data_IF_931666572713
#
_entry.id   IF_931666572713
#
_cell.length_a   1.000
_cell.length_b   1.000
_cell.length_c   1.000
_cell.angle_alpha   90.00
_cell.angle_beta   90.00
_cell.angle_gamma   90.00
#
_symmetry.space_group_name_H-M   'P 1'
#
loop_
_entity.id
_entity.type
_entity.pdbx_description
1 polymer ?
#
# COMPACT_ATOMS: atom_id res chain seq x y z
N UNK A 1 -14.60 4.45 -12.29
CA UNK A 1 -14.22 5.86 -12.36
C UNK A 1 -14.72 6.97 -11.00
N UNK A 2 -16.25 6.68 -10.23
CA UNK A 2 -16.63 7.21 -9.34
C UNK A 2 -16.44 6.61 -7.99
N UNK A 3 -16.18 5.25 -7.85
CA UNK A 3 -16.49 4.16 -6.92
C UNK A 3 -15.23 4.53 -6.19
N UNK A 4 -13.72 4.43 -6.99
CA UNK A 4 -12.06 5.03 -6.56
C UNK A 4 -12.44 6.29 -5.79
N UNK A 5 -12.41 7.20 -6.94
CA UNK A 5 -12.55 8.88 -6.19
C UNK A 5 -13.58 8.86 -4.85
N UNK A 6 -14.75 8.29 -4.50
CA UNK A 6 -15.52 8.24 -3.53
C UNK A 6 -14.70 7.35 -2.43
N UNK A 7 -13.93 6.51 -2.90
CA UNK A 7 -13.01 5.57 -2.24
C UNK A 7 -12.00 6.30 -1.62
N UNK A 8 -11.32 7.21 -2.33
CA UNK A 8 -10.37 8.18 -2.26
C UNK A 8 -10.87 9.20 -1.15
N UNK A 9 -12.00 9.65 -1.30
CA UNK A 9 -12.71 11.38 -0.36
C UNK A 9 -12.90 10.27 0.64
N UNK A 10 -13.26 9.21 0.67
CA UNK A 10 -14.21 8.93 1.93
C UNK A 10 -12.89 8.31 3.26
N UNK A 11 -11.49 7.69 2.27
CA UNK A 11 -10.42 7.57 2.84
C UNK A 11 -9.66 8.97 3.61
N UNK A 12 -9.96 9.65 3.21
CA UNK A 12 -9.65 11.22 2.99
C UNK A 12 -10.16 11.77 4.87
N UNK A 13 -11.59 11.67 5.02
CA UNK A 13 -12.37 11.72 6.07
C UNK A 13 -12.56 10.97 7.22
N UNK A 14 -11.78 9.73 6.58
CA UNK A 14 -11.96 8.40 7.89
C UNK A 14 -10.73 8.58 8.62
N UNK A 15 -11.01 8.45 9.98
CA UNK A 15 -10.09 9.03 10.95
C UNK A 15 -9.72 7.75 11.25
N UNK A 16 -8.25 6.95 11.87
CA UNK A 16 -8.03 6.10 13.06
C UNK A 16 -8.49 5.76 14.29
N UNK A 17 -9.22 4.92 14.40
CA UNK A 17 -9.71 4.88 15.57
C UNK A 17 -9.01 3.89 16.54
N UNK A 18 -9.17 3.86 18.01
CA UNK A 18 -8.40 3.61 18.90
C UNK A 18 -8.29 1.65 18.61
N UNK A 19 -9.45 0.88 17.98
CA UNK A 19 -9.53 -0.37 17.37
C UNK A 19 -8.83 -0.65 16.76
N UNK A 20 -8.53 0.46 15.20
CA UNK A 20 -7.44 0.30 14.33
C UNK A 20 -5.85 0.16 15.28
N UNK A 21 -5.67 0.97 15.80
CA UNK A 21 -4.49 1.14 16.76
C UNK A 21 -4.10 -0.78 16.96
N UNK A 22 -5.01 -0.97 18.22
CA UNK A 22 -5.01 -2.26 18.92
C UNK A 22 -4.85 -2.85 17.78
N UNK A 23 -5.14 -3.29 16.58
CA UNK A 23 -5.42 -4.10 15.60
C UNK A 23 -4.09 -4.12 15.10
N UNK A 24 -3.05 -3.28 14.47
CA UNK A 24 -2.11 -2.55 14.34
C UNK A 24 -0.73 -3.58 15.07
N UNK A 25 -1.50 -2.76 16.71
CA UNK A 25 0.02 -3.09 17.58
C UNK A 25 -0.62 -4.98 17.62
N UNK A 26 -1.31 -5.60 17.41
CA UNK A 26 -1.65 -6.77 17.26
C UNK A 26 -0.70 -7.38 16.44
N UNK A 27 -0.79 -7.27 15.08
CA UNK A 27 -0.22 -7.76 14.22
C UNK A 27 1.38 -7.68 13.87
N UNK A 28 1.59 -5.87 14.15
CA UNK A 28 2.68 -5.53 13.83
C UNK A 28 3.89 -5.36 15.00
N UNK A 29 5.05 -5.99 14.66
CA UNK A 29 6.45 -5.25 15.33
C UNK A 29 6.49 -3.77 15.82
N UNK A 30 7.45 -4.01 16.90
CA UNK A 30 7.24 -1.95 16.94
C UNK A 30 8.14 -1.19 16.09
N UNK A 31 9.21 -1.88 15.41
CA UNK A 31 10.07 -1.25 14.10
C UNK A 31 8.82 -1.32 12.70
N UNK A 32 8.02 -2.37 12.09
CA UNK A 32 6.78 -2.45 11.58
C UNK A 32 5.76 -1.41 11.75
N UNK A 33 5.56 -1.00 13.42
CA UNK A 33 4.47 0.00 13.12
C UNK A 33 4.70 1.36 13.21
N UNK A 34 6.82 1.26 13.33
CA UNK A 34 7.30 2.73 12.85
C UNK A 34 7.28 3.05 11.72
N UNK A 35 7.39 1.88 10.39
CA UNK A 35 6.90 1.81 9.25
C UNK A 35 5.42 2.74 9.02
N UNK A 36 4.66 1.80 9.79
CA UNK A 36 2.85 2.30 9.03
C UNK A 36 2.51 3.15 9.80
N UNK A 37 3.11 3.90 10.71
CA UNK A 37 2.39 5.21 11.30
C UNK A 37 2.94 6.53 10.73
N UNK A 38 4.36 6.12 9.89
CA UNK A 38 5.00 7.22 8.96
C UNK A 38 4.43 7.20 7.74
N UNK A 39 3.26 5.90 7.28
CA UNK A 39 2.22 6.37 6.21
C UNK A 39 1.71 8.06 6.35
N UNK A 40 0.72 8.38 5.15
CA UNK A 40 -0.15 9.56 5.55
C UNK A 40 -1.09 8.76 6.18
N UNK A 41 -2.24 9.88 6.75
CA UNK A 41 -3.31 9.35 7.66
C UNK A 41 -4.36 8.07 6.75
N UNK A 42 -4.50 9.02 5.03
CA UNK A 42 -4.95 7.89 3.78
C UNK A 42 -4.70 6.84 3.79
N UNK A 43 -3.66 6.46 3.22
CA UNK A 43 -2.79 5.73 3.15
C UNK A 43 -3.16 4.48 4.63
N UNK A 44 -2.49 5.03 5.69
CA UNK A 44 -2.89 4.41 6.79
C UNK A 44 -4.69 3.57 6.86
N UNK A 45 -5.64 4.11 6.56
CA UNK A 45 -6.61 3.55 6.49
C UNK A 45 -6.86 2.43 5.23
N UNK A 46 -6.32 3.09 3.96
CA UNK A 46 -6.45 2.64 2.71
C UNK A 46 -5.84 1.08 3.24
N UNK A 47 -4.68 0.57 4.09
CA UNK A 47 -4.26 -0.56 3.96
C UNK A 47 -5.15 -0.90 5.71
N UNK A 48 -5.91 -0.46 6.44
CA UNK A 48 -6.13 -0.85 7.40
C UNK A 48 -7.48 -1.77 6.45
N UNK A 49 -8.18 -1.03 5.66
CA UNK A 49 -9.32 -1.43 4.91
C UNK A 49 -9.01 -2.83 3.89
N UNK A 50 -7.96 -2.65 3.53
CA UNK A 50 -7.33 -3.73 2.59
C UNK A 50 -7.09 -4.91 3.19
N UNK A 51 -6.75 -5.12 4.66
CA UNK A 51 -6.29 -5.90 6.38
C UNK A 51 -7.37 -6.46 6.46
N UNK A 52 -8.79 -5.70 6.38
CA UNK A 52 -9.87 -5.82 7.19
C UNK A 52 -10.81 -6.53 5.74
N UNK A 53 -10.78 -6.72 4.63
CA UNK A 53 -11.29 -7.29 3.47
C UNK A 53 -10.23 -8.31 3.04
N UNK A 54 -8.97 -8.73 3.43
CA UNK A 54 -8.00 -9.99 3.08
C UNK A 54 -8.81 -10.80 4.34
N UNK A 55 -8.91 -10.26 5.59
CA UNK A 55 -9.47 -11.28 6.76
C UNK A 55 -10.45 -11.88 6.02
N UNK A 56 -11.52 -11.12 5.96
CA UNK A 56 -13.05 -11.96 5.24
C UNK A 56 -12.91 -12.83 3.91
N UNK A 57 -12.05 -12.60 2.61
CA UNK A 57 -11.68 -13.36 1.88
C UNK A 57 -11.04 -14.47 2.48
N UNK A 58 -9.62 -14.52 3.38
CA UNK A 58 -9.14 -15.71 4.07
C UNK A 58 -10.16 -16.78 4.38
N UNK A 59 -11.08 -16.50 5.49
CA UNK A 59 -12.40 -16.90 5.59
C UNK A 59 -12.62 -18.46 4.44
N UNK A 60 -12.47 -18.45 3.71
CA UNK A 60 -13.24 -19.29 2.26
C UNK A 60 -11.97 -19.63 1.89
N UNK A 61 -10.48 -19.93 2.86
CA UNK A 61 -9.38 -20.71 2.48
C UNK A 61 -8.57 -20.83 3.72
N UNK A 62 -9.21 -22.51 3.89
CA UNK A 62 -8.31 -23.04 5.46
C UNK A 62 -7.22 -23.29 5.34
N UNK A 63 -6.54 -23.11 4.62
CA UNK A 63 -4.72 -23.34 4.42
C UNK A 63 -4.14 -22.26 4.49
N UNK A 64 -4.74 -20.77 4.50
CA UNK A 64 -4.05 -19.25 4.17
C UNK A 64 -3.25 -19.54 5.31
N UNK A 65 -2.11 -18.67 5.26
CA UNK A 65 -1.57 -18.04 6.76
C UNK A 65 -2.39 -16.66 6.87
N UNK A 66 -3.02 -16.51 7.64
CA UNK A 66 -4.20 -15.17 8.08
C UNK A 66 -2.97 -14.69 8.41
N UNK A 67 -1.79 -15.03 9.37
CA UNK A 67 -0.96 -13.71 10.22
C UNK A 67 -0.38 -13.45 9.05
N UNK A 68 -0.08 -13.99 8.18
CA UNK A 68 0.85 -13.66 7.12
C UNK A 68 0.65 -12.58 6.01
N UNK A 69 -0.74 -13.07 5.75
CA UNK A 69 -1.59 -12.05 4.81
C UNK A 69 -1.87 -10.59 5.45
N UNK A 70 -2.65 -10.93 7.24
CA UNK A 70 -2.91 -9.40 7.47
C UNK A 70 -1.43 -8.73 7.64
N UNK A 71 -0.45 -9.02 7.94
CA UNK A 71 0.81 -8.32 8.21
C UNK A 71 1.46 -7.84 6.75
N UNK A 72 1.05 -8.53 5.50
CA UNK A 72 1.48 -8.07 4.39
C UNK A 72 0.70 -7.25 3.91
N UNK A 73 -1.02 -6.91 4.34
CA UNK A 73 -1.59 -6.01 3.79
C UNK A 73 -1.16 -4.68 4.97
N UNK A 74 -0.82 -4.83 5.83
CA UNK A 74 -0.74 -3.47 6.90
C UNK A 74 0.52 -3.01 6.20
N UNK A 75 1.36 -3.90 5.79
CA UNK A 75 2.91 -3.49 5.14
C UNK A 75 2.80 -3.05 3.79
N UNK A 76 2.12 -3.34 2.66
CA UNK A 76 2.35 -3.17 1.57
C UNK A 76 2.65 -2.26 0.61
N UNK A 77 2.26 -0.92 1.59
CA UNK A 77 2.49 0.29 1.15
C UNK A 77 3.19 1.18 2.11
N UNK A 78 4.09 0.61 2.85
CA UNK A 78 4.93 1.53 3.72
C UNK A 78 6.01 2.47 2.70
N UNK A 79 6.27 1.71 1.96
CA UNK A 79 6.73 3.41 0.83
C UNK A 79 6.38 4.10 0.47
N UNK A 80 5.16 4.55 1.04
CA UNK A 80 4.50 5.81 0.83
C UNK A 80 4.66 6.71 2.30
N UNK A 81 5.48 7.34 1.94
CA UNK A 81 6.12 7.90 3.65
C UNK A 81 5.16 9.36 3.51
N UNK A 82 4.94 9.30 4.74
CA UNK A 82 4.13 10.95 4.97
C UNK A 82 4.99 12.17 4.87
N UNK A 83 3.94 13.08 4.27
CA UNK A 83 4.55 13.93 3.53
C UNK A 83 5.65 13.82 1.80
N UNK A 84 5.62 12.54 1.46
CA UNK A 84 6.39 12.36 0.17
C UNK A 84 5.84 12.58 -0.99
N UNK A 85 4.44 12.39 -1.24
CA UNK A 85 3.32 12.87 -2.05
C UNK A 85 2.56 13.49 -1.19
N UNK A 86 1.96 14.73 -1.87
CA UNK A 86 0.86 15.35 -1.19
C UNK A 86 -0.73 14.29 -1.62
N UNK A 87 -1.96 14.55 -0.78
CA UNK A 87 -3.02 13.92 -1.22
C UNK A 87 -3.46 14.37 -2.86
N UNK A 88 -3.07 15.94 -3.33
CA UNK A 88 -3.48 16.17 -4.60
C UNK A 88 -2.87 15.52 -5.05
N UNK A 89 -1.51 15.25 -5.44
CA UNK A 89 -0.47 14.41 -6.12
C UNK A 89 -1.11 13.23 -6.18
N UNK A 90 -2.07 12.68 -5.44
CA UNK A 90 -2.26 11.17 -5.33
C UNK A 90 -3.03 11.00 -6.42
N UNK A 91 -3.98 11.48 -6.34
CA UNK A 91 -5.59 12.12 -7.05
C UNK A 91 -4.79 12.38 -8.76
N UNK A 92 -4.26 13.03 -8.75
CA UNK A 92 -3.54 13.41 -10.45
C UNK A 92 -2.23 11.80 -10.73
N UNK A 93 -2.13 11.18 -9.73
CA UNK A 93 -1.27 9.70 -10.62
C UNK A 93 -2.27 9.15 -10.80
N UNK A 94 -3.05 8.84 -9.82
CA UNK A 94 -4.11 7.44 -10.14
C UNK A 94 -5.16 7.77 -11.14
N UNK A 95 -4.99 9.64 -11.66
CA UNK A 95 -5.64 9.45 -12.81
C UNK A 95 -4.95 9.34 -14.23
N UNK A 96 -3.46 9.70 -14.03
CA UNK A 96 -2.41 9.93 -15.24
C UNK A 96 -2.17 8.08 -15.23
N UNK A 97 -2.05 7.72 -14.54
CA UNK A 97 -1.44 5.83 -14.87
C UNK A 97 -2.45 5.42 -15.54
N UNK A 98 -3.92 5.50 -15.32
CA UNK A 98 -5.02 4.96 -16.17
C UNK A 98 -4.84 5.96 -17.63
N UNK A 99 -4.64 7.05 -17.91
CA UNK A 99 -4.65 7.53 -19.35
C UNK A 99 -3.70 7.09 -20.08
N UNK A 100 -2.29 7.12 -19.56
CA UNK A 100 -0.81 7.18 -19.84
C UNK A 100 0.57 6.19 -19.37
N UNK A 101 -0.33 4.81 -18.96
CA UNK A 101 1.14 4.39 -17.63
C UNK A 101 2.79 3.61 -18.29
N UNK A 102 2.55 4.00 -19.62
CA UNK A 102 3.93 3.76 -19.78
C UNK A 102 4.56 5.24 -20.18
N UNK A 103 3.99 6.07 -20.28
CA UNK A 103 4.43 7.67 -20.16
C UNK A 103 4.73 8.01 -18.90
N UNK A 104 3.67 7.84 -17.86
CA UNK A 104 3.78 8.56 -16.13
C UNK A 104 4.69 7.44 -15.41
N UNK A 105 5.34 6.60 -15.98
CA UNK A 105 6.72 5.51 -15.56
C UNK A 105 7.71 6.35 -15.94
N UNK A 106 7.66 6.46 -17.08
CA UNK A 106 9.08 7.32 -17.64
C UNK A 106 9.37 8.94 -17.21
N UNK A 107 8.35 9.33 -16.97
CA UNK A 107 8.24 10.43 -16.66
C UNK A 107 8.32 10.89 -14.82
N UNK A 108 7.83 10.02 -14.32
CA UNK A 108 7.98 9.92 -13.13
C UNK A 108 9.85 10.13 -12.67
N UNK A 109 10.31 10.85 -11.80
CA UNK A 109 11.57 11.57 -11.36
C UNK A 109 11.46 11.71 -9.40
N UNK A 110 12.69 11.46 -8.96
CA UNK A 110 13.12 12.26 -7.35
C UNK A 110 13.09 13.44 -7.84
N UNK A 111 12.78 14.15 -6.66
CA UNK A 111 13.12 16.03 -6.58
C UNK A 111 11.57 16.67 -5.97
N UNK A 112 11.67 17.61 -5.80
CA UNK A 112 11.17 18.11 -4.64
C UNK A 112 11.57 19.66 -4.37
N UNK A 113 10.05 20.83 -4.23
CA UNK A 113 10.38 22.29 -4.38
C UNK A 113 9.28 22.71 -5.17
N UNK A 114 8.85 22.26 -6.19
CA UNK A 114 8.04 23.17 -7.06
C UNK A 114 7.04 22.04 -7.42
N UNK A 115 5.47 22.76 -7.75
CA UNK A 115 4.81 21.52 -8.34
C UNK A 115 4.84 21.05 -8.97
N UNK A 116 6.20 21.11 -10.32
CA UNK A 116 6.31 19.96 -11.69
C UNK A 116 6.94 19.09 -10.87
N UNK A 117 8.10 19.07 -9.63
CA UNK A 117 8.91 18.35 -9.42
C UNK A 117 8.46 17.26 -8.60
N UNK A 118 7.15 17.72 -7.72
CA UNK A 118 6.37 17.49 -6.76
C UNK A 118 5.97 16.90 -7.57
N UNK A 119 4.89 16.09 -8.58
CA UNK A 119 4.05 15.76 -9.24
C UNK A 119 4.97 14.34 -9.86
N UNK A 120 6.20 14.64 -10.44
CA UNK A 120 7.05 13.72 -11.39
C UNK A 120 7.60 12.67 -10.23
N UNK A 121 7.87 13.24 -8.92
CA UNK A 121 8.23 12.84 -7.58
C UNK A 121 6.93 11.89 -6.92
N UNK A 122 5.96 12.18 -7.09
CA UNK A 122 4.68 11.54 -6.91
C UNK A 122 4.20 10.61 -8.00
N UNK A 123 4.36 10.37 -8.99
CA UNK A 123 4.43 9.32 -9.99
C UNK A 123 5.49 8.27 -9.80
N UNK A 124 6.90 8.76 -9.10
CA UNK A 124 8.26 7.94 -9.21
C UNK A 124 7.68 7.16 -7.59
N UNK A 125 6.54 7.82 -7.07
CA UNK A 125 6.58 7.01 -5.71
C UNK A 125 5.27 6.09 -5.65
N UNK A 126 4.47 6.26 -6.54
CA UNK A 126 3.64 5.41 -6.97
C UNK A 126 4.17 4.50 -7.95
N UNK A 127 5.01 4.23 -8.70
CA UNK A 127 5.66 3.22 -9.30
C UNK A 127 6.33 2.54 -8.94
N UNK A 128 7.26 2.83 -7.99
CA UNK A 128 8.43 2.45 -7.03
C UNK A 128 7.82 1.68 -5.45
N UNK A 129 6.62 2.26 -5.02
CA UNK A 129 6.75 1.98 -3.63
C UNK A 129 6.72 0.56 -3.54
N UNK A 130 6.15 -0.42 -3.93
CA UNK A 130 6.01 -1.59 -3.68
C UNK A 130 7.67 -2.17 -3.38
N UNK A 131 8.53 -1.98 -4.21
CA UNK A 131 10.20 -1.79 -4.00
C UNK A 131 10.90 -1.75 -2.63
N UNK A 132 10.42 0.12 -2.81
CA UNK A 132 10.67 0.94 -1.67
C UNK A 132 10.05 0.11 -0.15
N UNK A 133 8.61 -0.24 0.09
CA UNK A 133 8.57 -1.16 1.14
C UNK A 133 9.21 -1.67 1.53
N UNK A 134 9.18 -3.07 0.54
CA UNK A 134 10.36 -3.94 1.00
C UNK A 134 11.63 -3.95 1.01
N UNK A 135 12.27 -2.70 0.36
CA UNK A 135 13.43 -2.27 1.14
C UNK A 135 13.30 -1.71 2.76
N UNK A 136 12.65 -1.17 3.19
CA UNK A 136 12.20 -0.65 4.34
C UNK A 136 12.06 -1.47 4.96
N UNK A 137 11.22 -2.99 4.86
CA UNK A 137 11.13 -3.74 5.61
C UNK A 137 12.22 -4.88 5.92
N UNK A 138 12.84 -4.97 4.77
CA UNK A 138 14.26 -5.45 4.94
C UNK A 138 15.30 -4.62 6.21
N UNK A 139 15.40 -3.30 5.69
CA UNK A 139 16.33 -2.46 6.91
C UNK A 139 16.23 -2.59 8.24
N UNK A 140 14.44 -2.87 8.57
CA UNK A 140 14.12 -3.27 9.98
C UNK A 140 14.04 -4.79 10.65
N UNK A 141 14.81 -5.32 9.34
CA UNK A 141 14.77 -7.12 9.69
C UNK A 141 13.50 -7.76 9.50
N UNK A 142 12.47 -7.68 8.89
CA UNK A 142 11.31 -8.15 8.73
C UNK A 142 11.14 -9.30 8.11
N UNK A 143 10.55 -10.14 8.30
CA UNK A 143 10.20 -11.47 7.80
C UNK A 143 10.51 -11.71 5.86
N UNK A 144 10.91 -12.51 5.64
CA UNK A 144 11.92 -12.54 4.34
C UNK A 144 10.64 -12.87 3.18
N UNK A 145 9.52 -13.79 3.77
CA UNK A 145 7.99 -13.79 3.47
C UNK A 145 7.15 -12.67 2.88
N UNK A 146 7.20 -12.19 3.67
CA UNK A 146 6.23 -10.90 3.89
C UNK A 146 7.17 -9.74 3.11
N UNK A 147 8.51 -9.34 3.34
CA UNK A 147 9.49 -8.27 2.26
C UNK A 147 8.95 -9.06 0.62
N UNK A 148 9.02 -10.50 0.49
CA UNK A 148 8.57 -10.77 -0.87
C UNK A 148 7.17 -10.79 -1.79
N UNK A 149 6.23 -10.97 -0.92
CA UNK A 149 4.76 -10.41 -1.19
C UNK A 149 4.30 -9.29 -1.23
N UNK A 150 5.39 -8.44 -0.19
CA UNK A 150 5.43 -6.93 -0.41
C UNK A 150 5.71 -6.52 -1.86
N UNK A 151 7.15 -7.42 -1.98
CA UNK A 151 7.90 -6.68 -3.39
C UNK A 151 7.15 -6.95 -4.83
N UNK A 152 6.16 -8.20 -4.71
CA UNK A 152 4.89 -8.21 -5.50
C UNK A 152 3.91 -8.34 -5.96
N UNK A 153 3.84 -7.60 -4.98
CA UNK A 153 1.89 -6.95 -4.99
C UNK A 153 1.47 -6.23 -6.29
N UNK A 154 2.50 -5.71 -6.83
CA UNK A 154 2.30 -4.83 -8.27
C UNK A 154 2.55 -5.90 -9.54
N UNK A 155 3.16 -6.98 -9.16
CA UNK A 155 3.80 -7.25 -10.63
C UNK A 155 2.59 -8.20 -11.20
N UNK A 156 3.19 -8.49 -12.14
CA UNK A 156 1.78 -9.64 -13.00
C UNK A 156 1.83 -10.98 -12.48
N UNK A 157 0.50 -11.37 -12.10
CA UNK A 157 0.40 -12.48 -11.47
C UNK A 157 1.07 -13.33 -11.97
N UNK A 158 1.82 -14.44 -11.57
CA UNK A 158 2.42 -15.76 -11.94
C UNK A 158 1.42 -16.95 -11.30
N UNK A 159 1.26 -17.90 -11.85
CA UNK A 159 1.18 -19.10 -11.74
C UNK A 159 1.06 -19.93 -10.29
N UNK A 160 2.60 -19.65 -9.93
CA UNK A 160 3.06 -19.97 -8.69
C UNK A 160 3.00 -19.10 -7.44
N UNK A 161 1.98 -17.57 -7.53
CA UNK A 161 2.43 -17.02 -6.36
C UNK A 161 1.77 -17.44 -5.40
N UNK A 162 2.35 -17.13 -3.87
CA UNK A 162 1.57 -17.70 -2.89
C UNK A 162 -0.23 -17.34 -2.90
N UNK A 163 -0.89 -17.99 -2.18
CA UNK A 163 -1.95 -17.58 -2.25
C UNK A 163 -2.42 -15.83 -0.99
N UNK A 164 -1.57 -15.86 -0.34
CA UNK A 164 -1.64 -14.65 0.45
C UNK A 164 -1.47 -13.49 -0.55
N UNK A 165 -0.25 -13.67 -1.42
CA UNK A 165 -0.24 -12.52 -2.27
C UNK A 165 -1.10 -12.33 -3.66
N UNK A 166 -1.92 -13.31 -3.86
CA UNK A 166 -3.69 -13.20 -4.55
C UNK A 166 -4.51 -12.74 -3.80
N UNK A 167 -5.04 -13.02 -2.44
CA UNK A 167 -5.73 -12.11 -1.73
C UNK A 167 -5.41 -10.57 -1.61
N UNK A 168 -4.17 -10.50 -1.30
CA UNK A 168 -3.70 -9.16 -0.81
C UNK A 168 -4.15 -8.22 -1.90
N UNK A 169 -3.72 -8.89 -3.08
CA UNK A 169 -3.56 -8.06 -4.66
C UNK A 169 -5.10 -8.27 -4.97
N UNK A 170 -6.20 -8.99 -4.59
CA UNK A 170 -7.92 -8.77 -4.90
C UNK A 170 -8.55 -7.86 -3.79
N UNK A 171 -8.08 -8.04 -2.66
CA UNK A 171 -8.24 -7.16 -1.55
C UNK A 171 -7.57 -5.42 -1.70
N UNK A 172 -6.43 -5.27 -2.28
CA UNK A 172 -5.99 -3.96 -2.45
C UNK A 172 -6.91 -3.60 -3.86
N UNK A 173 -7.33 -3.95 -4.99
CA UNK A 173 -8.35 -3.57 -5.84
C UNK A 173 -9.48 -3.38 -5.81
N UNK A 174 -9.89 -3.66 -4.40
CA UNK A 174 -10.98 -3.52 -3.72
C UNK A 174 -10.64 -2.32 -3.04
N UNK A 175 -10.05 -1.43 -2.99
CA UNK A 175 -9.88 0.23 -2.06
C UNK A 175 -9.44 1.46 -2.64
#
# INVERSE_FOLDING_TARGET
MFNRLKQVVAALTAKITQEDRTFVSLYLSSPAEGLFWNMNVPDQRHVLNVAYTAIELAKNHPKIDTILLVKCALLHDVGKIKNDVSTFDKIITVIGHRLAPSWAKKWGRLGRGNKLSNLRHAFYVYFHHAERSAAMLRDIGECPQIIEIVRKHHKTPAENDPLELVILRKSDNMH
#
